data_IF_448194267852
#
_entry.id   IF_448194267852
#
_cell.length_a   1.000
_cell.length_b   1.000
_cell.length_c   1.000
_cell.angle_alpha   90.00
_cell.angle_beta   90.00
_cell.angle_gamma   90.00
#
_symmetry.space_group_name_H-M   'P 1'
#
loop_
_entity.id
_entity.type
_entity.pdbx_description
1 polymer ?
#
# COMPACT_ATOMS: atom_id res chain seq x y z
N UNK A 1 5.50 -6.59 23.60
CA UNK A 1 4.69 -5.28 24.59
C UNK A 1 5.10 -5.58 26.31
N UNK A 2 5.00 -6.82 27.13
CA UNK A 2 5.98 -6.89 28.29
C UNK A 2 7.10 -5.98 28.25
N UNK A 3 7.65 -5.68 27.11
CA UNK A 3 9.04 -5.12 27.24
C UNK A 3 9.29 -3.39 27.45
N UNK A 4 7.74 -2.70 27.13
CA UNK A 4 7.92 -1.21 27.51
C UNK A 4 7.52 -0.89 28.56
N UNK A 5 7.88 0.94 28.92
CA UNK A 5 7.72 1.46 30.21
C UNK A 5 6.75 2.11 30.03
N UNK A 6 5.69 1.72 30.41
CA UNK A 6 4.12 2.43 30.44
C UNK A 6 3.74 3.40 31.52
N UNK A 7 3.36 4.87 30.80
CA UNK A 7 2.49 5.43 32.02
C UNK A 7 1.12 5.43 31.40
N UNK A 8 0.18 5.24 32.00
CA UNK A 8 -1.68 5.05 32.01
C UNK A 8 -1.76 4.27 30.33
N UNK A 9 -0.92 2.83 30.00
CA UNK A 9 -1.00 2.36 29.22
C UNK A 9 -0.07 3.43 28.11
N UNK A 10 0.32 3.98 28.24
CA UNK A 10 1.15 4.78 26.87
C UNK A 10 2.59 4.62 26.70
N UNK A 11 3.42 4.05 25.87
CA UNK A 11 4.73 3.18 25.93
C UNK A 11 5.74 5.04 26.16
N UNK A 12 7.00 4.37 26.69
CA UNK A 12 7.60 5.89 26.86
C UNK A 12 8.68 5.47 26.57
N UNK A 13 9.51 6.19 25.89
CA UNK A 13 11.25 6.17 25.68
C UNK A 13 12.08 6.03 26.96
N UNK A 14 12.28 4.59 26.95
CA UNK A 14 13.33 4.33 27.99
C UNK A 14 14.86 4.77 28.51
N UNK A 15 15.07 6.38 27.47
CA UNK A 15 16.43 6.74 26.99
C UNK A 15 15.68 8.40 27.91
N UNK A 16 14.93 8.50 27.54
CA UNK A 16 14.21 10.30 27.44
C UNK A 16 13.18 9.79 27.84
N UNK A 17 12.53 8.98 28.46
CA UNK A 17 10.81 9.24 28.86
C UNK A 17 9.58 9.55 28.28
N UNK A 18 10.10 10.33 26.52
CA UNK A 18 9.14 10.70 25.89
C UNK A 18 8.52 10.01 24.98
N UNK A 19 7.13 10.11 24.75
CA UNK A 19 6.02 9.34 24.22
C UNK A 19 6.63 8.81 22.86
N UNK A 20 6.26 7.33 22.83
CA UNK A 20 6.53 6.57 21.86
C UNK A 20 5.22 6.71 20.96
N UNK A 21 5.26 6.87 19.46
CA UNK A 21 4.47 6.33 18.61
C UNK A 21 5.02 5.77 17.73
N UNK A 22 4.18 4.32 17.36
CA UNK A 22 4.15 3.30 16.62
C UNK A 22 4.94 4.38 15.11
N UNK A 23 6.16 3.32 14.40
CA UNK A 23 6.63 3.93 13.02
C UNK A 23 5.92 4.04 12.03
N UNK A 24 4.95 4.52 12.11
CA UNK A 24 3.48 4.65 10.60
C UNK A 24 3.09 5.99 10.66
N UNK A 25 2.91 5.84 8.99
CA UNK A 25 2.01 7.23 9.08
C UNK A 25 0.29 7.28 9.00
N UNK A 26 0.18 8.27 9.77
CA UNK A 26 -0.89 8.35 9.83
C UNK A 26 -1.51 9.03 8.84
N UNK A 27 -2.91 9.48 8.80
CA UNK A 27 -3.93 10.01 8.16
C UNK A 27 -3.61 11.87 7.94
N UNK A 28 -3.17 12.22 7.37
CA UNK A 28 -2.86 13.91 7.63
C UNK A 28 -1.30 13.92 7.80
N UNK A 29 -0.98 12.75 7.59
CA UNK A 29 0.85 13.05 7.31
C UNK A 29 1.50 12.78 6.42
N UNK A 30 2.48 13.61 6.23
CA UNK A 30 3.47 13.10 4.85
C UNK A 30 3.91 12.19 4.74
N UNK A 31 3.96 11.37 3.59
CA UNK A 31 4.94 10.03 3.54
C UNK A 31 6.45 10.54 3.10
N UNK A 32 7.54 9.45 3.59
CA UNK A 32 9.03 9.92 3.28
C UNK A 32 8.99 9.96 1.78
N UNK A 33 9.63 11.47 1.43
CA UNK A 33 9.55 11.74 0.19
C UNK A 33 10.10 10.64 -0.93
N UNK A 34 11.59 10.29 -0.17
CA UNK A 34 12.20 9.03 -1.01
C UNK A 34 11.49 7.96 -1.38
N UNK A 35 10.90 7.24 -0.87
CA UNK A 35 9.78 6.27 -1.06
C UNK A 35 8.84 6.74 -1.98
N UNK A 36 8.17 8.33 -1.79
CA UNK A 36 7.29 8.46 -2.99
C UNK A 36 8.03 8.38 -4.44
N UNK A 37 9.45 9.01 -4.51
CA UNK A 37 10.28 9.05 -5.63
C UNK A 37 10.12 7.48 -5.93
N UNK A 38 10.88 6.66 -5.40
CA UNK A 38 11.51 5.65 -5.87
C UNK A 38 10.18 4.49 -6.48
N UNK A 39 9.15 4.85 -5.46
CA UNK A 39 7.71 4.16 -6.12
C UNK A 39 6.73 4.68 -7.62
N UNK A 40 6.92 6.10 -7.40
CA UNK A 40 7.04 7.17 -8.86
C UNK A 40 8.21 6.33 -10.08
N UNK A 41 9.27 5.93 -9.61
CA UNK A 41 10.30 5.59 -10.73
C UNK A 41 9.92 4.45 -11.16
N UNK A 42 9.64 3.33 -10.38
CA UNK A 42 9.06 2.11 -10.33
C UNK A 42 7.62 1.97 -11.12
N UNK A 43 6.73 2.84 -10.70
CA UNK A 43 5.85 2.49 -11.65
C UNK A 43 5.54 2.78 -12.91
N UNK A 44 6.57 4.47 -13.01
CA UNK A 44 6.92 4.50 -14.83
C UNK A 44 7.76 3.68 -15.70
N UNK A 45 8.48 2.72 -14.80
CA UNK A 45 9.40 1.43 -15.79
C UNK A 45 8.97 0.11 -15.93
N UNK A 46 7.79 -0.23 -15.18
CA UNK A 46 7.30 -1.56 -15.08
C UNK A 46 6.98 -1.40 -16.25
N UNK A 47 6.42 -3.01 -16.74
CA UNK A 47 5.95 -3.98 -17.70
C UNK A 47 4.57 -4.18 -17.36
N UNK A 48 4.50 -4.12 -15.94
CA UNK A 48 3.33 -4.81 -15.58
C UNK A 48 3.23 -4.49 -14.02
N UNK A 49 2.11 -3.98 -13.56
CA UNK A 49 1.56 -3.64 -12.15
C UNK A 49 0.74 -4.31 -11.57
N UNK A 50 0.57 -4.96 -10.42
CA UNK A 50 -0.36 -5.57 -9.64
C UNK A 50 -0.89 -5.07 -8.69
N UNK A 51 -1.84 -4.65 -8.50
CA UNK A 51 -2.78 -4.44 -6.92
C UNK A 51 -3.22 -5.09 -6.54
N UNK A 52 -2.61 -5.90 -5.22
CA UNK A 52 -3.16 -6.80 -5.01
C UNK A 52 -3.85 -6.32 -3.25
N UNK A 53 -4.99 -6.51 -3.25
CA UNK A 53 -5.32 -6.48 -1.69
C UNK A 53 -6.11 -4.82 -1.54
N UNK A 54 -5.77 -4.03 -2.37
CA UNK A 54 -6.40 -2.62 -2.31
C UNK A 54 -7.26 -2.29 -2.88
N UNK A 55 -8.28 -1.62 -2.46
CA UNK A 55 -9.52 -0.47 -3.16
C UNK A 55 -9.05 0.56 -3.81
N UNK A 56 -7.70 0.83 -3.60
CA UNK A 56 -7.26 1.81 -4.58
C UNK A 56 -7.53 3.38 -4.24
N UNK A 57 -8.42 3.54 -3.06
CA UNK A 57 -8.75 5.29 -2.69
C UNK A 57 -7.83 5.89 -2.10
N UNK A 58 -6.64 5.74 -1.23
CA UNK A 58 -6.39 6.02 0.21
C UNK A 58 -4.85 6.80 -1.18
N UNK A 59 -4.84 8.17 -1.26
CA UNK A 59 -3.37 8.92 -1.60
C UNK A 59 -2.69 9.21 -0.88
N UNK A 60 -1.52 9.06 -1.94
CA UNK A 60 -0.65 9.08 -3.14
C UNK A 60 -0.18 7.68 -3.08
N UNK A 61 -1.03 6.70 -3.38
CA UNK A 61 -0.62 5.29 -3.14
C UNK A 61 -1.39 4.73 -4.32
N UNK A 62 -2.56 5.07 -3.94
CA UNK A 62 -3.48 4.65 -5.58
C UNK A 62 -3.11 5.43 -6.67
N UNK A 63 -2.54 6.41 -6.81
CA UNK A 63 -1.80 7.00 -8.33
C UNK A 63 -0.69 6.50 -8.97
N UNK A 64 -0.24 5.35 -8.41
CA UNK A 64 1.17 4.52 -8.82
C UNK A 64 0.35 3.62 -9.72
N UNK A 65 -0.50 2.78 -9.76
CA UNK A 65 -0.84 1.94 -10.57
C UNK A 65 -1.83 2.56 -11.95
N UNK A 66 -2.35 3.88 -11.41
CA UNK A 66 -2.63 4.82 -13.22
C UNK A 66 -1.67 5.11 -13.73
N UNK A 67 -0.54 5.87 -12.93
CA UNK A 67 0.46 5.96 -13.64
C UNK A 67 1.56 5.07 -14.07
N UNK A 68 1.56 3.66 -13.65
CA UNK A 68 2.22 2.58 -14.70
C UNK A 68 1.40 2.29 -15.90
N UNK A 69 -0.64 2.64 -16.03
CA UNK A 69 -1.31 2.14 -16.93
C UNK A 69 -0.89 3.36 -17.94
N UNK A 70 -0.90 4.21 -17.51
CA UNK A 70 -0.51 5.56 -18.56
C UNK A 70 0.79 5.38 -19.25
N UNK A 71 2.11 4.93 -18.84
CA UNK A 71 3.14 5.07 -18.96
C UNK A 71 3.15 3.49 -19.98
N UNK A 72 1.63 2.94 -19.91
CA UNK A 72 1.54 1.55 -20.98
C UNK A 72 2.10 -0.02 -20.19
N UNK A 73 2.29 0.32 -18.94
CA UNK A 73 2.56 -0.97 -18.27
C UNK A 73 0.72 -1.73 -18.40
N UNK A 74 0.95 -2.80 -18.18
CA UNK A 74 -0.02 -3.78 -17.85
C UNK A 74 -0.60 -3.33 -16.50
N UNK A 75 -2.12 -3.36 -16.22
CA UNK A 75 -2.67 -2.71 -14.57
C UNK A 75 -3.35 -4.05 -14.84
N UNK A 76 -2.70 -5.05 -13.27
CA UNK A 76 -3.86 -6.32 -12.82
C UNK A 76 -4.53 -5.87 -11.21
N UNK A 77 -5.78 -6.18 -11.32
CA UNK A 77 -5.96 -5.63 -9.84
C UNK A 77 -6.62 -6.95 -9.21
N UNK A 78 -6.15 -7.18 -8.03
CA UNK A 78 -7.03 -8.21 -7.25
C UNK A 78 -7.75 -8.25 -5.95
N UNK A 79 -8.81 -7.67 -5.81
CA UNK A 79 -9.65 -6.92 -4.17
C UNK A 79 -10.87 -7.87 -4.47
N UNK A 80 -11.55 -7.78 -3.15
CA UNK A 80 -12.81 -8.41 -3.19
C UNK A 80 -14.19 -6.95 -3.78
N UNK A 81 -13.43 -5.88 -3.59
CA UNK A 81 -14.45 -5.01 -3.77
C UNK A 81 -14.10 -3.68 -5.11
N UNK A 82 -14.86 -3.44 -5.69
CA UNK A 82 -14.73 -2.44 -7.12
C UNK A 82 -13.57 -0.93 -6.82
N UNK A 83 -13.06 -0.87 -7.47
CA UNK A 83 -12.17 -0.07 -7.32
C UNK A 83 -12.44 0.81 -8.45
N UNK A 84 -11.88 2.26 -8.13
CA UNK A 84 -12.02 3.55 -9.37
C UNK A 84 -11.08 3.13 -10.64
N UNK A 85 -10.21 2.49 -10.44
CA UNK A 85 -9.37 1.84 -11.66
C UNK A 85 -9.64 0.56 -12.55
N UNK A 86 -10.61 0.13 -11.99
CA UNK A 86 -11.59 -1.28 -13.07
C UNK A 86 -11.82 -0.91 -14.18
N UNK A 87 -12.08 0.11 -14.71
CA UNK A 87 -12.76 0.60 -16.02
C UNK A 87 -11.44 0.43 -16.98
N UNK A 88 -9.98 0.60 -16.27
CA UNK A 88 -8.91 0.80 -17.53
C UNK A 88 -7.87 -0.66 -17.15
N UNK A 89 -8.18 -0.98 -16.00
CA UNK A 89 -7.62 -2.21 -16.00
C UNK A 89 -7.64 -3.45 -17.11
N UNK A 90 -6.33 -4.29 -17.25
CA UNK A 90 -6.32 -5.09 -18.17
C UNK A 90 -6.61 -6.32 -17.98
N UNK A 91 -6.62 -6.53 -16.34
CA UNK A 91 -7.46 -7.76 -15.46
C UNK A 91 -7.83 -7.49 -14.28
N UNK A 92 -9.03 -7.63 -14.17
CA UNK A 92 -9.91 -6.98 -13.14
C UNK A 92 -10.18 -8.75 -12.43
N UNK A 93 -9.89 -8.69 -11.30
CA UNK A 93 -10.27 -9.95 -10.26
C UNK A 93 -10.74 -10.13 -8.99
N UNK A 94 -12.43 -10.03 -8.81
CA UNK A 94 -12.95 -9.36 -7.60
C UNK A 94 -13.29 -10.84 -6.84
N UNK A 95 -12.13 -11.39 -6.37
CA UNK A 95 -11.87 -12.54 -5.20
C UNK A 95 -10.74 -12.08 -4.25
N UNK A 96 -10.86 -12.82 -3.16
CA UNK A 96 -10.22 -12.91 -2.40
C UNK A 96 -8.74 -13.18 -2.16
N UNK A 97 -7.74 -12.55 -2.15
CA UNK A 97 -5.97 -12.14 -2.97
C UNK A 97 -6.01 -13.65 -2.10
N UNK A 98 -5.90 -14.06 -0.81
CA UNK A 98 -5.32 -15.80 -0.54
C UNK A 98 -5.84 -16.59 -1.33
N UNK A 99 -6.82 -16.93 -1.72
CA UNK A 99 -7.23 -18.04 -2.72
C UNK A 99 -7.26 -17.83 -3.79
N UNK A 100 -6.98 -16.47 -4.80
CA UNK A 100 -6.57 -16.38 -5.51
C UNK A 100 -4.81 -16.78 -5.97
N UNK A 101 -4.21 -16.33 -4.87
CA UNK A 101 -2.69 -16.81 -5.09
C UNK A 101 -2.76 -18.24 -4.51
N UNK A 102 -3.75 -19.01 -4.14
CA UNK A 102 -3.59 -20.54 -3.95
C UNK A 102 -3.91 -21.38 -5.20
N UNK A 103 -4.77 -20.56 -6.32
CA UNK A 103 -4.46 -21.25 -7.62
C UNK A 103 -3.93 -21.43 -8.44
N UNK A 104 -2.76 -20.05 -7.89
CA UNK A 104 -1.80 -20.04 -8.96
C UNK A 104 -0.17 -21.15 -8.03
N UNK A 105 -0.57 -21.69 -7.21
CA UNK A 105 0.92 -22.19 -6.67
C UNK A 105 0.68 -24.13 -6.54
N UNK A 106 -0.46 -24.11 -8.42
CA UNK A 106 0.14 -25.52 -8.71
C UNK A 106 0.26 -25.45 -10.32
#
# INVERSE_FOLDING_TARGET
LDELNLDNGTPLCSKCGGLLKPNTISFGQNLVPEDLERAQDLALSCDMMIAAGSTLVVQPAASFPLLAKQNGGILAIITQSDTPLDDIADFVFHEKLGDFIDRLAY
#
